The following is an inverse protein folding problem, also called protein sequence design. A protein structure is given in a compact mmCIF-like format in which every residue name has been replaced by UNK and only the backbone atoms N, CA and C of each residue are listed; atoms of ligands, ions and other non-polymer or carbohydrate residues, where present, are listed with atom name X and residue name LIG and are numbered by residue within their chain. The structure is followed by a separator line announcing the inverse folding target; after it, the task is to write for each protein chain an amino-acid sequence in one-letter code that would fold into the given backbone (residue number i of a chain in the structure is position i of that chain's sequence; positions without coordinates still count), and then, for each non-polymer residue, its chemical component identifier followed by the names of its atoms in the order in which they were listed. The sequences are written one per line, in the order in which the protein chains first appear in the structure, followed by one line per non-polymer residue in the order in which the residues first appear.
data_IF_397902924842
#
_entry.id   IF_397902924842
#
_cell.length_a   1.000
_cell.length_b   1.000
_cell.length_c   1.000
_cell.angle_alpha   90.00
_cell.angle_beta   90.00
_cell.angle_gamma   90.00
#
_symmetry.space_group_name_H-M   'P 1'
#
loop_
_entity.id
_entity.type
_entity.pdbx_description
1 polymer ?
#
# COMPACT_ATOMS: atom_id res chain seq x y z
N UNK A 1 14.93 65.91 -58.49
CA UNK A 1 14.26 65.29 -57.19
C UNK A 1 13.75 64.50 -56.91
N UNK A 2 13.72 63.80 -56.20
CA UNK A 2 13.14 62.50 -55.90
C UNK A 2 12.19 62.22 -55.23
N UNK A 3 11.09 61.99 -55.20
CA UNK A 3 10.25 61.84 -54.76
C UNK A 3 10.22 60.83 -53.46
N UNK A 4 10.36 61.41 -52.24
CA UNK A 4 10.08 60.68 -50.79
C UNK A 4 8.73 60.14 -50.66
N UNK A 5 8.02 59.40 -51.18
CA UNK A 5 6.60 58.75 -50.85
C UNK A 5 6.52 58.37 -49.13
N UNK A 6 5.99 58.90 -48.13
CA UNK A 6 6.22 58.25 -46.62
C UNK A 6 5.00 57.28 -46.89
N UNK A 7 5.39 56.02 -47.06
CA UNK A 7 4.21 55.19 -46.97
C UNK A 7 3.63 55.19 -45.27
N UNK A 8 2.40 56.06 -44.94
CA UNK A 8 1.52 55.58 -43.69
C UNK A 8 1.40 54.39 -43.71
N UNK A 9 1.54 53.21 -42.36
CA UNK A 9 0.51 51.87 -42.22
C UNK A 9 -0.64 52.20 -41.82
N UNK A 10 -1.63 51.77 -42.26
CA UNK A 10 -2.84 51.74 -42.42
C UNK A 10 -3.25 51.55 -40.78
N UNK A 11 -4.34 51.76 -40.20
CA UNK A 11 -4.81 51.42 -38.56
C UNK A 11 -5.15 50.26 -38.51
N UNK A 12 -5.61 49.76 -39.72
CA UNK A 12 -6.06 48.61 -40.21
C UNK A 12 -4.67 47.40 -40.32
N UNK A 13 -3.93 47.80 -40.87
CA UNK A 13 -2.70 46.87 -41.09
C UNK A 13 -2.04 46.68 -40.02
N UNK A 14 -1.90 47.98 -38.72
CA UNK A 14 -1.71 47.56 -38.11
C UNK A 14 -1.96 46.24 -36.67
N UNK A 15 -3.32 47.09 -36.98
CA UNK A 15 -4.25 45.41 -35.71
C UNK A 15 -3.85 44.15 -36.43
N UNK A 16 -4.17 44.06 -37.77
CA UNK A 16 -3.92 42.58 -38.43
C UNK A 16 -2.68 42.07 -37.98
N UNK A 17 -1.64 42.77 -38.05
CA UNK A 17 -0.35 42.31 -37.47
C UNK A 17 -0.18 41.99 -36.06
N UNK A 18 -0.54 42.96 -35.23
CA UNK A 18 -0.83 42.34 -33.68
C UNK A 18 -1.27 41.04 -33.69
N UNK A 19 -3.30 41.00 -34.00
CA UNK A 19 -3.34 39.40 -34.44
C UNK A 19 -2.78 38.49 -34.72
N UNK A 20 -2.01 38.62 -36.01
CA UNK A 20 -1.13 37.46 -36.74
C UNK A 20 -0.19 37.14 -35.00
N UNK A 21 0.45 37.96 -34.78
CA UNK A 21 1.19 38.05 -33.74
C UNK A 21 1.04 37.11 -32.76
N UNK A 22 -0.10 37.48 -31.92
CA UNK A 22 -0.74 37.21 -31.07
C UNK A 22 -1.35 35.58 -31.33
N UNK A 23 -1.88 35.24 -32.64
CA UNK A 23 -2.20 33.50 -32.79
C UNK A 23 -0.88 33.00 -32.72
N UNK A 24 0.29 33.55 -33.66
CA UNK A 24 1.60 32.54 -33.67
C UNK A 24 2.10 32.46 -32.20
N UNK A 25 1.89 33.49 -31.48
CA UNK A 25 2.22 33.33 -30.02
C UNK A 25 1.62 32.34 -29.50
N UNK A 26 0.16 32.48 -29.48
CA UNK A 26 -0.64 31.41 -28.73
C UNK A 26 -0.33 29.93 -28.84
N UNK A 27 -0.26 29.76 -30.05
CA UNK A 27 0.66 28.41 -30.58
C UNK A 27 1.70 27.74 -30.50
N UNK A 28 2.57 28.93 -30.60
CA UNK A 28 3.99 28.46 -30.11
C UNK A 28 4.49 28.17 -28.67
N UNK A 29 3.71 28.89 -27.60
CA UNK A 29 3.82 28.81 -26.41
C UNK A 29 2.92 27.49 -26.33
N UNK A 30 2.06 27.26 -26.24
CA UNK A 30 1.35 26.31 -26.14
C UNK A 30 2.28 24.87 -26.77
N UNK A 31 2.99 24.41 -27.75
CA UNK A 31 4.18 23.68 -28.05
C UNK A 31 4.95 23.36 -26.97
N UNK A 32 5.05 24.84 -26.67
CA UNK A 32 6.52 24.90 -25.56
C UNK A 32 6.22 24.44 -24.29
N UNK A 33 4.79 24.77 -23.68
CA UNK A 33 4.82 24.83 -22.21
C UNK A 33 3.17 24.00 -22.10
N UNK A 34 2.84 23.02 -23.30
CA UNK A 34 1.68 22.30 -22.46
C UNK A 34 2.44 20.62 -22.15
N UNK A 35 1.38 20.20 -21.45
CA UNK A 35 1.61 18.74 -20.98
C UNK A 35 2.13 17.71 -21.89
N UNK A 36 3.46 17.23 -22.33
CA UNK A 36 3.96 16.59 -23.56
C UNK A 36 4.51 17.34 -24.17
N UNK A 37 4.70 19.05 -23.82
CA UNK A 37 5.23 19.80 -24.75
C UNK A 37 7.06 20.05 -24.43
N UNK A 38 7.87 20.94 -25.78
CA UNK A 38 8.83 20.50 -25.41
C UNK A 38 9.91 21.01 -24.23
N UNK A 39 9.29 21.59 -23.19
CA UNK A 39 10.23 21.92 -22.25
C UNK A 39 9.86 20.64 -21.04
N UNK A 40 8.61 20.01 -20.98
CA UNK A 40 8.35 19.06 -20.20
C UNK A 40 9.01 17.69 -20.69
N UNK A 41 8.92 17.50 -21.86
CA UNK A 41 9.52 16.28 -22.02
C UNK A 41 10.76 16.33 -22.13
N UNK A 42 11.74 17.36 -22.60
CA UNK A 42 13.38 17.92 -21.87
C UNK A 42 13.56 17.51 -20.30
N UNK A 43 12.76 18.02 -19.85
CA UNK A 43 12.49 17.85 -18.05
C UNK A 43 12.71 16.34 -17.39
N UNK A 44 11.51 15.51 -18.42
CA UNK A 44 11.26 13.98 -18.03
C UNK A 44 13.01 13.07 -18.69
N UNK A 45 13.16 13.95 -19.50
CA UNK A 45 13.99 13.04 -20.46
C UNK A 45 15.57 13.43 -19.34
N UNK A 46 15.73 14.30 -18.69
CA UNK A 46 16.86 15.09 -17.74
C UNK A 46 16.28 14.37 -16.42
N UNK A 47 15.57 14.22 -16.10
CA UNK A 47 15.09 13.32 -14.47
C UNK A 47 15.50 11.99 -14.93
N UNK A 48 15.36 11.68 -15.94
CA UNK A 48 15.38 10.11 -16.19
C UNK A 48 16.91 9.69 -16.60
N UNK A 49 17.31 10.42 -17.00
CA UNK A 49 19.47 10.33 -16.85
C UNK A 49 20.04 10.75 -15.77
N UNK A 50 19.52 11.81 -14.82
CA UNK A 50 19.73 12.57 -13.67
C UNK A 50 19.82 10.76 -12.60
N UNK A 51 18.57 10.27 -12.59
CA UNK A 51 17.92 9.06 -12.11
C UNK A 51 18.64 7.91 -12.46
N UNK A 52 19.49 7.73 -13.46
CA UNK A 52 20.42 6.53 -13.65
C UNK A 52 21.45 6.46 -13.26
N UNK A 53 22.33 7.96 -13.61
CA UNK A 53 23.83 7.79 -12.69
C UNK A 53 23.63 8.21 -11.02
N UNK A 54 22.40 8.58 -10.85
CA UNK A 54 22.83 8.46 -9.30
C UNK A 54 22.30 6.93 -8.61
N UNK A 55 21.48 5.89 -9.24
CA UNK A 55 21.83 4.70 -9.25
C UNK A 55 23.10 3.94 -9.49
N UNK A 56 23.63 4.08 -10.44
CA UNK A 56 25.07 3.74 -10.79
C UNK A 56 26.08 4.01 -9.99
N UNK A 57 25.68 5.20 -9.28
CA UNK A 57 26.84 5.84 -8.42
C UNK A 57 27.00 4.96 -7.13
N UNK A 58 25.82 4.79 -6.75
CA UNK A 58 25.10 3.73 -5.23
C UNK A 58 25.52 2.01 -5.75
N UNK A 59 25.12 1.55 -7.00
CA UNK A 59 25.60 0.40 -7.09
C UNK A 59 27.33 0.59 -6.89
N UNK A 60 28.01 1.07 -7.41
CA UNK A 60 29.69 1.36 -7.23
C UNK A 60 29.93 1.30 -5.99
N UNK A 61 29.40 2.30 -5.10
CA UNK A 61 29.71 2.03 -3.47
C UNK A 61 28.99 0.84 -3.18
N UNK A 62 28.18 0.29 -3.26
CA UNK A 62 27.22 -1.23 -2.68
C UNK A 62 28.58 -2.31 -3.41
N UNK A 63 28.88 -2.62 -4.17
CA UNK A 63 30.17 -3.36 -4.79
C UNK A 63 31.63 -3.07 -4.62
N UNK A 64 31.42 -2.07 -3.72
CA UNK A 64 32.94 -1.45 -2.87
C UNK A 64 33.04 -1.91 -1.40
N UNK A 65 32.06 -2.31 -1.29
CA UNK A 65 31.65 -2.30 0.80
C UNK A 65 31.09 -3.77 1.22
N UNK A 66 31.88 -4.98 0.35
CA UNK A 66 31.24 -6.19 0.96
C UNK A 66 33.01 -6.78 0.81
N UNK A 67 32.76 -7.41 2.08
CA UNK A 67 33.71 -8.09 3.04
C UNK A 67 34.27 -8.88 2.16
N UNK A 68 35.66 -9.88 2.58
CA UNK A 68 36.07 -10.87 2.22
C UNK A 68 35.69 -12.11 2.27
N UNK A 69 34.22 -12.65 2.76
CA UNK A 69 33.21 -13.29 3.09
C UNK A 69 31.97 -13.12 2.07
N UNK A 70 31.94 -11.81 1.60
CA UNK A 70 30.85 -11.69 0.61
C UNK A 70 29.66 -11.22 1.29
N UNK A 71 30.04 -10.33 2.71
CA UNK A 71 28.65 -9.96 3.62
C UNK A 71 29.49 -8.93 3.15
N UNK A 72 27.82 -7.57 3.11
CA UNK A 72 27.97 -6.07 2.61
C UNK A 72 27.98 -5.59 4.44
N UNK A 73 29.32 -4.75 4.36
CA UNK A 73 29.43 -3.84 5.47
C UNK A 73 28.78 -2.81 5.55
N UNK A 74 27.54 -2.31 6.41
CA UNK A 74 26.79 -1.03 6.73
C UNK A 74 27.52 0.13 7.04
N UNK A 75 29.27 -0.18 7.69
CA UNK A 75 29.43 1.37 8.41
C UNK A 75 30.32 1.73 7.00
N UNK A 76 31.14 0.58 6.74
CA UNK A 76 32.03 0.61 5.28
C UNK A 76 31.21 1.56 4.19
N UNK A 77 29.82 0.77 3.89
CA UNK A 77 28.87 1.69 2.38
C UNK A 77 28.67 2.76 3.40
N UNK A 78 28.38 3.32 4.13
CA UNK A 78 27.83 4.60 5.12
C UNK A 78 28.52 5.44 4.12
N UNK A 79 30.09 4.92 5.01
CA UNK A 79 31.08 5.75 4.76
C UNK A 79 31.78 5.95 3.22
N UNK A 80 31.63 5.14 2.33
CA UNK A 80 31.80 5.16 1.02
C UNK A 80 30.85 6.10 0.16
N UNK A 81 29.41 5.50 0.72
CA UNK A 81 28.34 6.74 0.40
C UNK A 81 28.70 8.27 0.60
N UNK A 82 28.75 8.59 1.81
CA UNK A 82 28.99 9.98 2.09
C UNK A 82 30.44 10.27 1.74
N UNK A 83 31.66 10.22 1.33
CA UNK A 83 33.05 10.04 0.96
C UNK A 83 32.96 10.21 -0.56
N UNK A 84 31.93 9.70 -1.44
CA UNK A 84 32.52 9.20 -2.96
C UNK A 84 31.37 10.15 -3.75
N UNK A 85 30.09 10.05 -2.53
CA UNK A 85 28.53 10.94 -3.78
C UNK A 85 28.70 12.26 -3.26
N UNK A 86 28.69 12.85 -3.87
CA UNK A 86 28.25 14.37 -3.91
C UNK A 86 27.08 14.65 -3.25
N UNK A 87 26.72 15.31 -2.31
CA UNK A 87 25.28 15.94 -2.24
C UNK A 87 24.44 14.75 -1.42
N UNK A 88 24.82 13.65 -1.14
CA UNK A 88 23.78 13.00 -0.52
C UNK A 88 23.91 13.21 1.22
N UNK A 89 22.68 12.79 2.06
CA UNK A 89 22.47 12.28 2.90
C UNK A 89 22.20 10.78 3.07
N UNK A 90 22.61 10.01 4.16
CA UNK A 90 21.78 8.77 4.73
C UNK A 90 21.05 8.79 6.09
N UNK A 91 20.13 7.93 5.99
CA UNK A 91 19.69 7.38 7.18
C UNK A 91 20.63 6.78 8.32
N UNK A 92 20.36 7.16 9.85
CA UNK A 92 20.98 6.74 11.00
C UNK A 92 21.92 5.04 10.66
N UNK A 93 22.69 5.23 10.55
CA UNK A 93 23.23 3.47 9.81
C UNK A 93 23.54 2.54 10.91
N UNK A 94 22.67 2.27 11.83
CA UNK A 94 22.28 0.92 12.83
C UNK A 94 22.13 -0.42 12.23
N UNK A 95 21.45 -0.14 11.23
CA UNK A 95 21.00 -1.02 10.39
C UNK A 95 19.81 -1.01 8.71
N UNK A 96 20.47 -2.32 8.28
CA UNK A 96 19.69 -2.44 7.02
C UNK A 96 18.47 -1.98 7.13
N UNK A 97 17.47 -1.36 6.07
CA UNK A 97 17.77 -0.74 5.24
C UNK A 97 18.39 0.60 5.13
N UNK A 98 19.62 0.52 4.23
CA UNK A 98 20.62 2.17 4.38
C UNK A 98 19.55 3.09 3.08
N UNK A 99 18.94 3.89 3.61
CA UNK A 99 18.38 5.06 2.95
C UNK A 99 19.27 6.28 2.31
N UNK A 100 19.55 6.77 1.20
CA UNK A 100 20.55 7.57 0.74
C UNK A 100 19.81 8.22 0.16
N UNK A 101 19.77 9.78 0.55
CA UNK A 101 18.94 10.76 -0.45
C UNK A 101 19.77 11.53 -0.75
N UNK A 102 19.86 11.79 -1.75
CA UNK A 102 20.17 12.73 -3.08
C UNK A 102 19.82 14.90 -3.03
N UNK A 103 20.39 15.19 -1.63
CA UNK A 103 19.50 16.43 -1.51
C UNK A 103 19.51 17.70 -2.66
N UNK A 104 20.22 17.43 -3.76
CA UNK A 104 19.98 18.12 -5.12
C UNK A 104 18.32 17.57 -5.77
N UNK A 105 18.33 16.30 -5.92
CA UNK A 105 17.39 15.78 -6.73
C UNK A 105 15.71 15.24 -5.91
N UNK A 106 16.35 15.40 -4.53
CA UNK A 106 15.69 14.53 -3.47
C UNK A 106 15.02 12.86 -3.47
N UNK A 107 15.91 12.32 -4.84
CA UNK A 107 15.26 10.83 -4.46
C UNK A 107 15.78 10.28 -3.90
N UNK A 108 15.20 9.53 -3.18
CA UNK A 108 15.79 8.45 -2.47
C UNK A 108 15.95 6.77 -2.78
N UNK A 109 17.03 6.05 -2.25
CA UNK A 109 17.38 4.84 -2.87
C UNK A 109 17.74 4.03 -1.78
N UNK A 110 16.82 3.11 -1.73
CA UNK A 110 17.08 1.76 -0.40
C UNK A 110 18.23 0.95 -0.74
N UNK A 111 19.32 0.27 0.16
CA UNK A 111 19.97 -0.67 0.13
C UNK A 111 19.53 -1.87 1.17
N UNK A 112 19.56 -2.93 0.68
CA UNK A 112 19.63 -4.20 1.14
C UNK A 112 20.59 -4.61 1.44
N UNK A 113 20.21 -5.59 2.70
CA UNK A 113 21.42 -6.35 3.20
C UNK A 113 22.38 -7.45 2.19
N UNK A 114 21.39 -8.07 1.39
CA UNK A 114 22.16 -8.10 0.00
C UNK A 114 22.52 -7.07 -0.94
N UNK A 115 22.60 -5.97 -1.11
CA UNK A 115 23.01 -5.13 -1.86
C UNK A 115 21.97 -4.98 -2.89
N UNK A 116 20.53 -5.48 -2.23
CA UNK A 116 20.26 -4.49 -3.42
C UNK A 116 19.21 -3.49 -3.50
N UNK A 117 19.51 -2.79 -4.42
CA UNK A 117 19.56 -1.19 -4.35
C UNK A 117 18.24 -1.12 -5.18
N UNK A 118 17.18 -0.20 -5.30
CA UNK A 118 15.94 0.17 -5.25
C UNK A 118 15.40 1.97 -4.33
N UNK A 119 14.87 1.92 -5.65
CA UNK A 119 14.40 3.92 -5.81
C UNK A 119 13.45 3.96 -4.60
N UNK A 120 14.18 4.34 -3.40
CA UNK A 120 13.23 4.30 -2.15
C UNK A 120 11.98 5.78 -2.66
N UNK A 121 10.46 5.20 -2.53
CA UNK A 121 9.91 5.98 -2.69
C UNK A 121 9.75 7.07 -1.12
N UNK A 122 9.82 8.28 -1.24
CA UNK A 122 10.46 9.02 -0.72
C UNK A 122 8.93 9.76 -0.29
N UNK A 123 8.09 9.39 0.66
CA UNK A 123 6.93 9.53 0.79
C UNK A 123 6.81 11.31 1.98
N UNK A 124 6.15 12.37 1.63
CA UNK A 124 6.18 13.69 2.53
C UNK A 124 5.70 13.04 3.54
N UNK A 125 5.69 13.92 4.61
CA UNK A 125 5.78 13.83 5.84
C UNK A 125 4.15 14.28 6.17
N UNK A 126 3.24 13.83 6.81
CA UNK A 126 1.79 14.97 7.57
C UNK A 126 2.17 15.84 7.46
N UNK A 127 3.20 16.41 8.18
CA UNK A 127 2.88 17.77 8.11
C UNK A 127 3.21 18.42 7.01
N UNK A 128 4.02 17.89 5.74
CA UNK A 128 4.00 18.29 4.65
C UNK A 128 3.23 18.35 4.05
N UNK A 129 1.91 17.90 3.70
CA UNK A 129 1.06 17.07 3.07
C UNK A 129 -0.38 17.67 4.08
N UNK A 130 -0.52 17.27 5.12
CA UNK A 130 -1.52 17.46 5.66
C UNK A 130 -1.80 18.66 7.02
N UNK A 131 -0.67 19.43 7.30
CA UNK A 131 -0.35 20.54 8.17
C UNK A 131 -0.43 19.83 9.67
N UNK A 132 -0.21 18.37 9.89
CA UNK A 132 -1.08 18.32 11.08
C UNK A 132 0.76 18.17 12.22
N UNK A 133 -0.12 18.82 13.20
CA UNK A 133 1.19 18.84 14.70
C UNK A 133 1.38 17.43 14.74
N UNK A 134 2.72 16.92 14.67
CA UNK A 134 3.28 15.72 15.33
C UNK A 134 3.33 15.85 16.50
N UNK A 135 3.11 16.89 17.35
CA UNK A 135 3.16 17.20 18.73
C UNK A 135 1.87 17.58 18.99
N UNK A 136 0.53 16.93 18.82
CA UNK A 136 0.31 16.85 19.41
C UNK A 136 -0.54 15.94 20.58
N UNK A 137 -1.54 16.48 21.39
CA UNK A 137 -1.30 15.62 22.95
C UNK A 137 -2.32 14.41 22.72
N UNK A 138 -2.81 14.72 22.00
CA UNK A 138 -3.08 13.16 21.96
C UNK A 138 -3.45 12.36 20.31
N UNK A 139 -3.30 10.86 20.32
CA UNK A 139 -3.10 10.46 19.17
C UNK A 139 -4.63 10.70 18.20
N UNK A 140 -5.60 10.85 18.78
CA UNK A 140 -6.65 11.21 17.83
C UNK A 140 -6.41 12.82 17.26
N UNK A 141 -5.85 13.78 17.75
CA UNK A 141 -5.33 15.12 17.06
C UNK A 141 -4.02 14.67 15.85
N UNK A 142 -3.54 13.58 16.25
CA UNK A 142 -2.51 13.51 15.34
C UNK A 142 -3.17 12.98 13.98
N UNK A 143 -4.30 12.18 13.72
CA UNK A 143 -5.04 11.72 12.60
C UNK A 143 -5.76 12.47 12.29
N UNK A 144 -5.73 13.41 11.44
CA UNK A 144 -6.77 14.37 10.13
C UNK A 144 -7.98 13.74 10.08
N UNK A 145 -8.92 14.04 9.31
CA UNK A 145 -9.88 13.55 8.55
C UNK A 145 -9.92 14.02 7.11
N UNK A 146 -9.87 12.83 6.27
CA UNK A 146 -9.67 13.32 4.95
C UNK A 146 -10.22 12.84 3.43
N UNK A 147 -11.01 13.23 2.79
CA UNK A 147 -11.75 12.88 2.20
C UNK A 147 -11.53 12.16 0.60
N UNK A 148 -10.91 11.26 0.81
CA UNK A 148 -10.74 10.25 -0.35
C UNK A 148 -11.53 9.64 -1.24
N UNK A 149 -11.61 10.16 -2.75
CA UNK A 149 -12.58 9.95 -4.16
C UNK A 149 -12.01 8.50 -4.34
N UNK A 150 -13.43 7.79 -3.97
CA UNK A 150 -12.44 6.31 -4.69
C UNK A 150 -12.76 6.28 -6.37
N UNK A 151 -12.69 5.14 -6.69
CA UNK A 151 -12.78 4.62 -8.12
C UNK A 151 -13.62 4.75 -8.85
N UNK A 152 -15.09 4.89 -8.42
CA UNK A 152 -16.29 5.27 -8.37
C UNK A 152 -16.89 6.44 -8.03
N UNK A 153 -15.67 7.21 -7.93
CA UNK A 153 -16.12 8.15 -7.68
C UNK A 153 -17.03 9.17 -6.62
N UNK A 154 -16.99 8.30 -5.45
CA UNK A 154 -17.72 8.24 -3.96
C UNK A 154 -16.79 8.45 -3.12
N UNK A 155 -17.39 9.58 -2.53
CA UNK A 155 -16.49 9.86 -1.62
C UNK A 155 -16.07 8.75 -0.28
N UNK A 156 -14.96 8.46 0.24
CA UNK A 156 -14.85 7.81 1.24
C UNK A 156 -14.34 8.81 2.42
N UNK A 157 -14.77 8.99 3.61
CA UNK A 157 -14.37 9.77 4.58
C UNK A 157 -12.88 8.43 5.23
N UNK A 158 -11.71 9.08 5.69
CA UNK A 158 -10.84 8.14 6.04
C UNK A 158 -9.88 8.85 6.96
N UNK A 159 -9.09 8.54 7.74
CA UNK A 159 -8.31 9.01 8.44
C UNK A 159 -6.84 9.00 8.60
N UNK A 160 -5.72 9.13 8.95
CA UNK A 160 -4.51 8.94 8.96
C UNK A 160 -4.68 7.84 10.03
N UNK A 161 -3.82 6.63 9.68
CA UNK A 161 -3.40 5.11 10.60
C UNK A 161 -1.99 5.44 10.81
N UNK A 162 -1.49 5.64 9.62
CA UNK A 162 0.01 6.01 9.80
C UNK A 162 0.72 6.81 8.74
N UNK A 163 1.80 7.96 9.68
CA UNK A 163 2.57 8.72 9.32
C UNK A 163 3.89 8.96 9.84
N UNK A 164 4.46 7.71 8.93
CA UNK A 164 6.27 7.47 9.62
C UNK A 164 7.41 7.24 8.22
N UNK A 165 8.07 6.95 8.33
CA UNK A 165 9.46 6.85 7.61
C UNK A 165 8.72 5.76 6.20
N UNK A 166 7.52 5.26 6.58
CA UNK A 166 6.97 4.34 5.22
C UNK A 166 6.20 5.26 4.36
N UNK A 167 5.83 6.76 4.64
CA UNK A 167 5.09 7.55 4.23
C UNK A 167 3.14 7.30 5.17
N UNK A 168 2.29 7.66 4.12
CA UNK A 168 1.05 8.16 4.48
C UNK A 168 0.17 7.29 4.52
N UNK A 169 -0.84 6.29 5.57
CA UNK A 169 -1.29 5.57 5.02
C UNK A 169 -2.77 6.37 5.71
N UNK A 170 -4.02 6.30 4.95
CA UNK A 170 -5.32 6.20 4.73
C UNK A 170 -6.41 5.52 5.45
N UNK A 171 -6.93 5.45 6.47
CA UNK A 171 -7.84 3.98 6.67
C UNK A 171 -9.37 4.63 6.19
N UNK A 172 -10.19 3.70 5.66
CA UNK A 172 -11.95 4.50 5.86
C UNK A 172 -12.15 4.47 7.35
N UNK A 173 -12.71 6.01 7.46
CA UNK A 173 -13.17 5.96 8.96
C UNK A 173 -14.41 5.21 9.31
N UNK A 174 -15.16 4.73 8.55
CA UNK A 174 -16.93 3.97 9.16
C UNK A 174 -16.59 2.62 8.02
N UNK A 175 -17.44 1.88 8.50
CA UNK A 175 -17.73 1.04 7.06
C UNK A 175 -18.09 1.34 5.94
N UNK A 176 -17.88 0.87 5.38
CA UNK A 176 -18.41 1.34 3.81
C UNK A 176 -19.79 0.77 3.36
N UNK A 177 -20.61 1.93 2.44
CA UNK A 177 -21.63 1.12 2.26
C UNK A 177 -21.99 1.76 0.54
N UNK A 178 -22.75 0.92 0.22
CA UNK A 178 -23.37 1.23 -0.82
C UNK A 178 -25.31 1.03 -1.01
N UNK A 179 -25.70 2.47 -1.38
CA UNK A 179 -26.83 2.68 -1.42
C UNK A 179 -27.61 1.89 -0.17
N UNK A 180 -26.74 2.54 1.05
CA UNK A 180 -27.45 2.26 2.54
C UNK A 180 -27.08 1.01 3.20
N UNK A 181 -26.49 -0.05 2.21
CA UNK A 181 -26.18 -1.38 2.42
C UNK A 181 -24.78 -1.82 2.98
N UNK A 182 -24.05 -2.36 3.82
CA UNK A 182 -22.72 -2.76 4.30
C UNK A 182 -22.25 -3.61 2.85
N UNK A 183 -21.19 -3.23 2.52
CA UNK A 183 -20.02 -3.99 1.84
C UNK A 183 -19.48 -4.98 2.53
N UNK A 184 -20.08 -6.12 2.30
CA UNK A 184 -19.31 -7.42 3.02
C UNK A 184 -18.89 -8.76 2.43
N UNK A 185 -17.48 -8.71 2.47
CA UNK A 185 -16.55 -9.61 1.83
C UNK A 185 -16.91 -10.86 2.50
N UNK A 186 -17.30 -11.92 2.01
CA UNK A 186 -17.72 -13.77 2.16
C UNK A 186 -16.33 -14.82 2.36
N UNK A 187 -16.01 -15.30 2.81
CA UNK A 187 -15.31 -16.01 3.35
C UNK A 187 -15.37 -17.41 3.61
N UNK A 188 -14.81 -18.73 3.41
CA UNK A 188 -15.13 -19.70 3.79
C UNK A 188 -15.60 -20.63 2.69
N UNK A 189 -16.26 -21.65 2.82
CA UNK A 189 -17.32 -22.31 1.62
C UNK A 189 -18.06 -21.81 0.82
N UNK A 190 -18.79 -20.81 1.37
CA UNK A 190 -19.55 -19.79 0.36
C UNK A 190 -18.22 -18.27 -0.37
N UNK A 191 -17.17 -18.22 -0.15
CA UNK A 191 -16.60 -17.95 -0.83
C UNK A 191 -16.58 -17.94 -2.45
N UNK A 192 -17.00 -16.23 -2.99
CA UNK A 192 -17.50 -16.63 -4.28
C UNK A 192 -16.02 -16.40 -5.62
N UNK A 193 -14.82 -16.43 -4.71
CA UNK A 193 -13.72 -16.01 -5.55
C UNK A 193 -13.12 -17.59 -5.28
N UNK A 194 -13.42 -18.42 -5.13
CA UNK A 194 -12.83 -19.64 -5.36
C UNK A 194 -13.58 -21.15 -5.37
N UNK A 195 -13.08 -21.87 -6.01
CA UNK A 195 -13.76 -23.49 -5.86
C UNK A 195 -13.42 -24.40 -4.95
N UNK A 196 -14.08 -25.63 -4.73
CA UNK A 196 -13.18 -26.76 -4.97
C UNK A 196 -12.05 -27.41 -5.25
N UNK A 197 -12.39 -26.76 -6.43
CA UNK A 197 -11.10 -27.18 -7.30
C UNK A 197 -9.53 -26.36 -7.50
N UNK A 198 -9.69 -25.42 -6.64
CA UNK A 198 -8.56 -24.38 -6.40
C UNK A 198 -7.75 -24.90 -5.24
N UNK A 199 -8.32 -26.17 -4.28
CA UNK A 199 -7.54 -26.56 -3.29
C UNK A 199 -7.12 -28.30 -3.46
N UNK A 200 -5.99 -28.57 -3.55
CA UNK A 200 -5.56 -29.49 -3.74
C UNK A 200 -5.07 -30.22 -2.64
N UNK A 201 -5.28 -31.41 -2.42
CA UNK A 201 -4.83 -32.56 -1.27
C UNK A 201 -4.62 -33.95 -1.60
N UNK A 202 -3.30 -34.41 -1.22
CA UNK A 202 -2.99 -35.87 -1.11
C UNK A 202 -2.78 -37.01 -0.58
N UNK A 203 -3.01 -36.69 0.81
CA UNK A 203 -2.90 -37.41 2.62
C UNK A 203 -4.25 -38.20 2.08
N UNK A 204 -3.94 -39.02 3.39
CA UNK A 204 -4.87 -39.90 3.85
C UNK A 204 -6.03 -39.87 4.13
N UNK A 205 -6.09 -38.22 4.77
CA UNK A 205 -7.23 -37.76 5.76
C UNK A 205 -8.56 -37.61 4.37
N UNK A 206 -9.70 -37.64 5.67
CA UNK A 206 -11.22 -37.68 5.11
C UNK A 206 -11.40 -35.95 4.60
N UNK A 207 -11.86 -35.77 3.41
CA UNK A 207 -12.35 -34.25 2.96
C UNK A 207 -13.26 -34.19 1.59
N UNK A 208 -14.30 -33.46 1.83
CA UNK A 208 -15.51 -33.27 0.97
C UNK A 208 -15.55 -32.27 0.00
N UNK A 209 -16.37 -31.60 -0.61
CA UNK A 209 -16.06 -30.41 -1.31
C UNK A 209 -16.19 -29.54 -1.12
N UNK A 210 -17.62 -29.17 0.15
CA UNK A 210 -17.08 -28.21 0.81
C UNK A 210 -16.14 -27.91 1.47
N UNK A 211 -15.69 -28.59 2.26
CA UNK A 211 -14.12 -29.09 2.97
C UNK A 211 -13.18 -28.21 2.18
N UNK A 212 -13.34 -28.60 0.59
CA UNK A 212 -11.90 -28.02 -0.02
C UNK A 212 -12.03 -26.97 -0.64
N UNK A 213 -13.77 -26.61 -0.32
CA UNK A 213 -13.97 -25.01 -1.13
C UNK A 213 -13.25 -23.83 -0.07
N UNK A 214 -14.14 -24.50 1.43
CA UNK A 214 -13.28 -23.60 2.72
C UNK A 214 -11.70 -23.54 2.52
N UNK A 215 -11.05 -24.44 2.68
CA UNK A 215 -9.66 -24.94 2.29
C UNK A 215 -9.32 -23.65 1.37
N UNK A 216 -9.76 -23.94 0.70
CA UNK A 216 -9.25 -23.11 -1.03
C UNK A 216 -9.45 -21.74 -0.12
N UNK A 217 -10.24 -21.11 0.67
CA UNK A 217 -11.07 -19.92 0.83
C UNK A 217 -9.96 -19.09 1.52
N UNK A 218 -9.82 -20.00 2.99
CA UNK A 218 -8.74 -19.77 3.80
C UNK A 218 -7.05 -19.36 3.69
N UNK A 219 -6.61 -20.19 2.90
CA UNK A 219 -5.51 -19.88 1.57
C UNK A 219 -5.69 -18.92 0.99
N UNK A 220 -6.27 -18.45 -0.40
CA UNK A 220 -6.69 -17.08 -0.70
C UNK A 220 -7.26 -15.94 0.52
N UNK A 221 -7.47 -15.88 1.64
CA UNK A 221 -8.68 -14.95 2.18
C UNK A 221 -7.70 -14.06 2.62
N UNK A 222 -6.31 -13.41 2.18
CA UNK A 222 -5.27 -12.63 2.18
C UNK A 222 -5.37 -11.83 0.66
N UNK A 223 -5.38 -12.38 -0.21
CA UNK A 223 -5.65 -11.73 -1.73
C UNK A 223 -7.03 -11.61 -1.51
N UNK A 224 -8.38 -12.12 -1.50
CA UNK A 224 -9.33 -11.82 -1.87
C UNK A 224 -10.02 -10.18 -0.93
N UNK A 225 -8.89 -10.52 0.14
CA UNK A 225 -9.33 -9.22 0.74
C UNK A 225 -8.76 -7.86 0.63
N UNK A 226 -7.69 -7.85 0.03
CA UNK A 226 -6.93 -7.05 -0.36
C UNK A 226 -7.17 -6.72 -1.95
N UNK A 227 -7.70 -7.72 -2.61
CA UNK A 227 -7.98 -7.50 -3.90
C UNK A 227 -9.21 -6.34 -3.80
N UNK A 228 -9.92 -6.68 -2.56
CA UNK A 228 -11.14 -6.11 -2.43
C UNK A 228 -10.96 -4.91 -2.03
N UNK A 229 -10.04 -4.39 -1.27
CA UNK A 229 -9.69 -3.10 -1.10
C UNK A 229 -8.78 -2.52 -2.42
N UNK A 230 -8.41 -3.03 -2.95
CA UNK A 230 -7.51 -2.56 -4.50
C UNK A 230 -8.69 -1.69 -5.67
N UNK A 231 -9.85 -2.53 -5.40
CA UNK A 231 -11.08 -2.12 -6.04
C UNK A 231 -11.60 -0.69 -5.88
N UNK A 232 -11.04 -0.18 -4.89
CA UNK A 232 -11.50 1.14 -4.31
C UNK A 232 -10.41 2.32 -4.46
N UNK A 233 -9.09 1.95 -4.43
CA UNK A 233 -7.83 2.77 -4.98
C UNK A 233 -8.68 3.35 -6.41
N UNK A 234 -8.74 4.78 -6.81
CA UNK A 234 -8.52 5.47 -7.52
C UNK A 234 -7.04 5.78 -8.14
N UNK A 235 -7.32 4.83 -9.33
CA UNK A 235 -5.70 4.60 -9.93
C UNK A 235 -5.26 5.88 -10.79
N UNK A 236 -6.42 6.83 -11.46
CA UNK A 236 -6.63 7.73 -12.45
C UNK A 236 -6.19 9.00 -11.72
N UNK A 237 -6.32 9.28 -10.86
CA UNK A 237 -5.99 10.55 -9.74
C UNK A 237 -4.53 10.69 -9.38
N UNK A 238 -4.20 9.86 -8.74
CA UNK A 238 -2.61 9.38 -8.80
C UNK A 238 -2.37 9.69 -7.09
N UNK A 239 -3.61 9.80 -6.37
CA UNK A 239 -3.07 9.93 -4.66
C UNK A 239 -2.73 9.07 -4.04
N UNK A 240 -3.46 8.01 -4.14
CA UNK A 240 -2.75 6.53 -3.88
C UNK A 240 -1.91 5.62 -5.08
N UNK A 241 -0.87 5.78 -4.37
CA UNK A 241 0.17 4.31 -4.87
C UNK A 241 0.01 3.02 -4.67
N UNK A 242 -0.66 2.31 -3.61
CA UNK A 242 -1.42 1.01 -3.12
C UNK A 242 -2.54 1.39 -2.41
N UNK A 243 -3.51 0.49 -2.31
CA UNK A 243 -4.34 -0.15 -1.14
C UNK A 243 -4.05 -1.93 -0.99
N UNK A 244 -4.80 -1.38 0.46
CA UNK A 244 -4.92 -2.82 1.10
C UNK A 244 -5.46 -2.91 2.20
N UNK A 245 -6.40 -4.29 2.68
CA UNK A 245 -7.10 -4.19 3.50
C UNK A 245 -5.88 -3.96 4.99
N UNK A 246 -6.61 -3.89 5.82
CA UNK A 246 -6.27 -3.64 7.26
C UNK A 246 -6.17 -5.25 7.70
N UNK A 247 -4.77 -4.97 8.42
CA UNK A 247 -4.87 -6.16 8.76
C UNK A 247 -3.82 -6.72 8.39
N UNK A 248 -3.38 -6.56 6.84
CA UNK A 248 -2.17 -7.26 5.82
C UNK A 248 -1.11 -6.30 6.81
N UNK A 249 0.36 -6.76 6.33
CA UNK A 249 1.46 -5.88 6.04
C UNK A 249 1.48 -4.57 5.19
N UNK A 250 1.96 -3.92 5.90
CA UNK A 250 2.29 -2.51 5.00
C UNK A 250 3.05 -2.50 3.42
N UNK A 251 2.70 -1.84 2.75
CA UNK A 251 3.15 -2.68 1.45
C UNK A 251 2.82 -3.58 0.67
N UNK A 252 2.13 -3.88 1.38
CA UNK A 252 1.61 -5.35 0.69
C UNK A 252 0.57 -4.37 -0.91
N UNK A 253 0.65 -5.42 -2.01
CA UNK A 253 0.30 -4.43 -3.14
C UNK A 253 -0.29 -5.99 -3.84
N UNK A 254 -1.32 -5.73 -4.34
CA UNK A 254 -1.87 -6.99 -5.67
C UNK A 254 -0.98 -8.33 -6.71
N UNK A 255 0.20 -7.67 -6.43
CA UNK A 255 1.15 -8.22 -7.23
C UNK A 255 1.76 -9.51 -6.06
N UNK A 256 1.63 -9.04 -4.72
CA UNK A 256 2.48 -9.48 -3.66
C UNK A 256 1.01 -9.67 -2.68
N UNK A 257 -0.01 -10.14 -2.94
CA UNK A 257 -0.67 -9.90 -1.56
C UNK A 257 -1.07 -10.61 -0.52
N UNK A 258 -0.23 -11.61 -0.56
CA UNK A 258 0.09 -12.81 0.66
C UNK A 258 1.61 -13.41 0.71
N UNK A 259 2.22 -12.88 1.28
CA UNK A 259 3.84 -13.49 2.17
C UNK A 259 3.68 -14.37 2.85
N UNK A 260 2.84 -15.10 3.05
CA UNK A 260 2.93 -16.02 4.09
C UNK A 260 3.32 -17.30 3.86
N UNK A 261 4.10 -17.70 5.18
CA UNK A 261 4.54 -19.14 4.69
C UNK A 261 3.54 -20.25 4.69
N UNK A 262 3.87 -21.35 4.27
CA UNK A 262 2.60 -22.53 4.51
C UNK A 262 3.04 -22.79 6.27
N UNK A 263 1.66 -23.18 6.96
CA UNK A 263 2.04 -24.25 7.86
C UNK A 263 2.50 -25.39 7.73
N UNK A 264 3.39 -25.50 9.13
CA UNK A 264 3.91 -26.82 8.60
C UNK A 264 4.42 -27.33 10.25
N UNK A 265 3.37 -28.04 11.38
CA UNK A 265 3.34 -28.78 12.47
C UNK A 265 4.57 -29.64 12.69
N UNK A 266 5.58 -29.38 13.48
CA UNK A 266 6.95 -30.22 14.04
C UNK A 266 6.90 -30.66 15.39
N UNK A 267 6.13 -29.97 16.02
CA UNK A 267 5.51 -30.77 17.59
C UNK A 267 5.51 -32.12 17.59
N UNK A 268 5.94 -32.97 19.01
CA UNK A 268 5.27 -34.10 19.32
C UNK A 268 4.20 -34.72 19.95
N UNK A 269 3.33 -34.29 20.26
CA UNK A 269 2.04 -34.20 20.75
C UNK A 269 0.74 -34.49 19.72
N UNK A 270 0.69 -33.65 18.93
CA UNK A 270 0.06 -33.61 17.64
C UNK A 270 0.12 -34.20 16.39
N UNK A 271 0.64 -35.40 16.33
CA UNK A 271 1.02 -35.41 15.36
C UNK A 271 0.34 -36.08 13.85
N UNK A 272 -1.00 -35.75 14.01
CA UNK A 272 -1.83 -35.93 12.76
C UNK A 272 -2.02 -35.36 11.64
N UNK A 273 -1.17 -34.46 11.71
CA UNK A 273 -0.83 -33.26 10.78
C UNK A 273 0.29 -33.83 9.56
N UNK A 274 1.06 -34.85 10.48
CA UNK A 274 2.33 -35.92 9.40
C UNK A 274 2.01 -37.00 8.78
N UNK A 275 0.50 -37.68 10.00
CA UNK A 275 0.42 -38.65 9.84
C UNK A 275 -0.63 -38.88 8.76
N UNK A 276 -1.37 -37.43 8.68
CA UNK A 276 -2.54 -37.75 7.43
C UNK A 276 -2.01 -37.07 6.09
N UNK A 277 -0.81 -36.39 5.84
CA UNK A 277 -0.16 -35.45 5.66
C UNK A 277 -0.87 -34.24 5.07
N UNK A 278 -1.04 -33.43 6.27
CA UNK A 278 -1.16 -32.17 6.04
C UNK A 278 -0.62 -31.13 6.26
N UNK A 279 0.48 -30.99 7.12
CA UNK A 279 1.84 -30.44 6.79
C UNK A 279 2.04 -29.61 5.73
N UNK A 280 2.05 -28.48 5.21
CA UNK A 280 2.73 -27.46 3.99
C UNK A 280 1.32 -27.08 3.09
N UNK A 281 0.27 -27.26 3.90
CA UNK A 281 -0.86 -27.33 3.00
C UNK A 281 -2.02 -26.34 3.22
N UNK A 282 -1.71 -25.69 4.26
CA UNK A 282 -2.49 -24.37 4.80
C UNK A 282 -1.37 -23.08 4.38
N UNK A 283 -1.61 -22.19 4.77
CA UNK A 283 -1.25 -20.50 4.75
C UNK A 283 -0.86 -20.57 6.60
N UNK A 284 0.19 -20.05 6.91
CA UNK A 284 0.49 -20.04 8.34
C UNK A 284 0.02 -19.05 8.72
N UNK A 285 -0.19 -18.81 10.52
CA UNK A 285 -0.35 -17.47 11.45
C UNK A 285 0.71 -16.51 10.82
N UNK A 286 0.14 -15.49 11.07
CA UNK A 286 0.66 -14.33 10.96
C UNK A 286 0.15 -13.31 12.30
N UNK A 287 1.70 -11.91 12.32
CA UNK A 287 1.07 -11.04 13.52
C UNK A 287 0.51 -9.92 12.94
N UNK A 288 0.81 -9.60 11.65
CA UNK A 288 0.66 -8.60 11.01
C UNK A 288 -0.63 -7.37 11.61
N UNK A 289 -1.98 -8.07 12.18
CA UNK A 289 -2.85 -7.10 12.40
C UNK A 289 -3.18 -6.46 13.41
N UNK A 290 -1.81 -7.24 14.63
CA UNK A 290 -2.02 -6.18 15.71
C UNK A 290 -1.58 -4.88 15.55
N UNK A 291 -0.69 -4.79 14.89
CA UNK A 291 0.10 -3.41 14.55
C UNK A 291 -1.35 -2.29 14.06
N UNK A 292 -2.04 -2.73 13.73
CA UNK A 292 -3.26 -1.99 12.94
C UNK A 292 -4.06 -2.12 13.60
N UNK A 293 -4.52 -2.80 14.82
CA UNK A 293 -5.67 -2.78 15.47
C UNK A 293 -5.10 -1.95 16.64
N UNK A 294 -4.34 -2.17 17.20
CA UNK A 294 -3.71 -1.49 18.45
C UNK A 294 -3.68 0.14 18.13
N UNK A 295 -3.25 0.27 16.58
CA UNK A 295 -3.13 2.08 16.62
C UNK A 295 -4.85 2.17 15.66
N UNK A 296 -5.12 1.28 15.95
CA UNK A 296 -7.09 1.81 15.14
C UNK A 296 -7.79 2.19 16.75
N UNK A 297 -7.24 1.28 17.91
CA UNK A 297 -7.83 1.73 19.50
C UNK A 297 -7.08 2.87 20.01
N UNK A 298 -6.02 3.03 19.63
CA UNK A 298 -5.68 4.46 20.03
C UNK A 298 -6.06 5.32 19.54
N UNK A 299 -6.52 5.33 18.12
CA UNK A 299 -7.51 5.97 17.52
C UNK A 299 -8.62 6.41 17.63
N UNK A 300 -9.30 5.35 18.85
CA UNK A 300 -10.67 5.27 18.62
C UNK A 300 -11.84 4.86 17.53
N UNK A 301 -11.25 4.41 16.50
CA UNK A 301 -12.00 3.80 15.20
C UNK A 301 -12.23 2.62 14.57
N UNK A 302 -11.42 1.69 15.90
CA UNK A 302 -11.15 -0.43 15.82
C UNK A 302 -13.10 -0.45 15.67
N UNK A 303 -13.83 0.50 16.27
CA UNK A 303 -15.35 0.03 16.67
C UNK A 303 -15.92 0.69 15.67
N UNK A 304 -16.45 0.26 14.48
CA UNK A 304 -17.11 0.60 13.26
C UNK A 304 -18.87 0.83 13.65
N UNK A 305 -19.11 0.06 13.83
CA UNK A 305 -20.55 -0.51 14.42
C UNK A 305 -21.06 -1.63 13.76
N UNK A 306 -19.88 -2.65 13.16
CA UNK A 306 -20.52 -3.60 12.75
C UNK A 306 -18.95 -4.47 12.44
N UNK A 307 -19.01 -5.78 12.01
CA UNK A 307 -18.01 -6.29 12.17
C UNK A 307 -17.15 -6.29 10.65
N UNK A 308 -16.00 -6.47 10.69
CA UNK A 308 -14.91 -6.88 9.91
C UNK A 308 -14.32 -7.53 10.00
N UNK A 309 -13.58 -7.73 8.56
CA UNK A 309 -12.17 -8.97 8.74
C UNK A 309 -10.94 -7.83 8.58
N UNK A 310 -10.11 -8.50 9.31
CA UNK A 310 -8.53 -8.51 9.42
C UNK A 310 -7.98 -9.36 7.97
N UNK A 311 -7.10 -8.70 7.49
CA UNK A 311 -6.34 -9.62 6.30
C UNK A 311 -5.22 -10.23 7.17
N UNK A 312 -5.59 -11.10 8.01
CA UNK A 312 -4.83 -12.13 8.94
C UNK A 312 -5.37 -13.04 9.82
N UNK A 313 -3.70 -14.26 9.57
CA UNK A 313 -4.67 -15.70 10.01
C UNK A 313 -4.05 -15.52 11.45
N UNK A 314 -5.02 -16.70 12.40
CA UNK A 314 -4.35 -16.94 13.37
C UNK A 314 -4.35 -19.00 13.58
N UNK A 315 -3.93 -19.81 14.09
CA UNK A 315 -3.98 -21.02 14.03
C UNK A 315 -4.08 -21.65 15.36
N UNK A 316 -4.94 -22.20 15.54
CA UNK A 316 -4.92 -23.31 16.93
C UNK A 316 -4.58 -24.40 17.28
N UNK A 317 -4.26 -25.05 17.76
CA UNK A 317 -3.88 -26.25 17.86
C UNK A 317 -4.07 -26.91 19.37
N UNK A 318 -4.91 -28.12 19.81
CA UNK A 318 -4.71 -28.92 20.65
C UNK A 318 -4.73 -30.30 20.27
N UNK A 319 -4.94 -31.13 21.09
CA UNK A 319 -4.91 -32.94 21.11
C UNK A 319 -5.82 -33.17 20.23
N UNK A 320 -7.47 -32.51 20.01
CA UNK A 320 -8.28 -33.20 18.90
C UNK A 320 -8.55 -32.58 17.68
N UNK A 321 -7.85 -31.20 17.26
CA UNK A 321 -7.90 -30.15 16.38
C UNK A 321 -6.63 -29.67 15.83
N UNK A 322 -6.34 -29.12 14.94
CA UNK A 322 -6.29 -28.15 14.13
C UNK A 322 -6.92 -27.11 13.59
N UNK A 323 -7.24 -25.65 14.12
CA UNK A 323 -8.18 -24.90 13.22
C UNK A 323 -7.35 -23.71 12.87
N UNK A 324 -7.80 -23.15 11.50
CA UNK A 324 -7.14 -22.20 10.54
C UNK A 324 -8.40 -21.43 10.66
N UNK A 325 -7.65 -19.74 11.04
CA UNK A 325 -8.51 -19.14 11.78
C UNK A 325 -8.36 -17.72 10.83
N UNK A 326 -9.33 -17.09 10.36
CA UNK A 326 -9.27 -15.27 10.27
C UNK A 326 -9.90 -14.72 11.44
N UNK A 327 -8.85 -13.56 11.24
CA UNK A 327 -8.42 -12.47 12.41
C UNK A 327 -10.20 -11.36 12.15
N UNK A 328 -10.44 -10.84 12.98
CA UNK A 328 -12.05 -9.71 12.81
C UNK A 328 -11.97 -9.09 13.97
N UNK A 329 -12.33 -7.71 13.74
CA UNK A 329 -12.93 -7.07 14.66
C UNK A 329 -14.42 -7.25 14.71
N UNK A 330 -15.02 -7.85 16.29
CA UNK A 330 -16.29 -7.54 16.48
C UNK A 330 -16.96 -6.40 16.01
N UNK A 331 -18.33 -6.19 16.59
CA UNK A 331 -18.82 -5.38 16.33
C UNK A 331 -18.83 -4.51 18.11
N UNK A 332 -18.25 -5.15 19.24
CA UNK A 332 -18.03 -4.46 20.19
C UNK A 332 -16.54 -3.98 19.78
N UNK A 333 -15.72 -4.03 18.97
CA UNK A 333 -14.28 -3.32 18.59
C UNK A 333 -13.26 -4.20 18.88
N UNK A 334 -13.40 -5.26 19.52
CA UNK A 334 -12.73 -6.52 20.01
C UNK A 334 -12.10 -7.01 19.09
N UNK A 335 -10.90 -7.48 18.71
CA UNK A 335 -9.99 -8.37 17.76
C UNK A 335 -10.31 -9.92 18.67
N UNK A 336 -11.29 -10.48 17.57
CA UNK A 336 -11.23 -11.81 17.97
C UNK A 336 -10.89 -12.68 16.63
N UNK A 337 -11.18 -13.99 16.57
CA UNK A 337 -10.71 -15.16 15.61
C UNK A 337 -11.85 -15.91 14.84
N UNK A 338 -12.20 -16.35 13.91
CA UNK A 338 -13.18 -16.66 13.32
C UNK A 338 -12.62 -18.05 12.47
N UNK A 339 -12.72 -19.19 13.12
CA UNK A 339 -12.69 -20.85 12.27
C UNK A 339 -13.28 -20.22 11.01
N UNK A 340 -12.01 -20.87 10.46
CA UNK A 340 -12.73 -21.19 8.45
C UNK A 340 -12.91 -22.72 8.31
N UNK A 341 -11.70 -23.54 8.51
CA UNK A 341 -11.20 -24.61 8.63
C UNK A 341 -10.47 -25.40 9.63
N UNK A 342 -10.79 -26.76 9.55
CA UNK A 342 -10.38 -27.55 10.60
C UNK A 342 -9.69 -28.50 10.09
N UNK A 343 -9.51 -29.53 10.87
CA UNK A 343 -8.57 -30.55 10.88
C UNK A 343 -8.52 -31.32 11.81
N UNK A 344 -9.21 -32.33 12.15
CA UNK A 344 -9.11 -33.15 13.46
C UNK A 344 -8.07 -34.44 13.30
N UNK A 345 -8.14 -34.79 14.67
CA UNK A 345 -7.26 -36.14 14.90
C UNK A 345 -7.00 -37.44 14.44
N UNK A 346 -7.81 -37.36 14.21
CA UNK A 346 -8.69 -38.63 13.08
C UNK A 346 -8.67 -38.51 11.50
N UNK A 347 -8.10 -37.23 11.18
CA UNK A 347 -7.68 -37.17 9.61
C UNK A 347 -8.67 -36.58 8.94
N UNK A 348 -10.08 -36.13 9.39
CA UNK A 348 -11.15 -35.64 8.68
C UNK A 348 -10.85 -33.97 9.15
N UNK A 349 -11.09 -33.98 7.69
CA UNK A 349 -11.08 -32.61 7.21
C UNK A 349 -12.77 -31.82 7.85
N UNK A 350 -12.60 -30.66 7.98
CA UNK A 350 -14.24 -30.25 8.01
C UNK A 350 -13.98 -28.84 8.01
N UNK A 351 -15.26 -27.81 7.72
CA UNK A 351 -16.01 -26.24 8.07
C UNK A 351 -15.85 -26.47 9.61
N UNK A 352 -15.72 -25.68 10.10
CA UNK A 352 -15.96 -24.76 11.28
C UNK A 352 -17.38 -24.44 11.43
N UNK A 353 -18.10 -24.64 12.35
CA UNK A 353 -19.43 -24.85 12.49
C UNK A 353 -19.87 -23.02 12.03
N UNK A 354 -20.40 -22.26 10.61
CA UNK A 354 -20.95 -21.09 10.25
C UNK A 354 -19.40 -20.60 9.51
N UNK A 355 -19.10 -21.50 8.83
CA UNK A 355 -17.89 -21.49 7.35
C UNK A 355 -18.16 -20.69 6.45
N UNK A 356 -19.46 -19.72 6.56
CA UNK A 356 -19.64 -18.81 5.24
C UNK A 356 -19.99 -17.77 5.42
N UNK A 357 -19.31 -17.22 6.13
CA UNK A 357 -19.57 -15.58 7.38
C UNK A 357 -19.22 -14.60 6.56
N UNK A 358 -20.22 -13.42 6.39
CA UNK A 358 -19.53 -12.28 5.85
C UNK A 358 -19.70 -11.03 6.59
N UNK A 359 -18.52 -10.35 6.45
CA UNK A 359 -18.37 -8.90 7.41
C UNK A 359 -17.71 -8.28 7.00
N UNK A 360 -17.76 -7.09 7.15
CA UNK A 360 -17.20 -5.53 6.14
C UNK A 360 -16.03 -6.09 6.12
N UNK A 361 -15.08 -4.66 5.45
CA UNK A 361 -13.88 -4.93 5.28
C UNK A 361 -13.36 -3.38 5.41
N UNK A 362 -12.21 -3.07 5.49
CA UNK A 362 -11.40 -1.74 5.67
C UNK A 362 -10.40 -1.75 4.76
N UNK A 363 -10.38 -0.62 3.85
CA UNK A 363 -9.52 -0.25 2.73
C UNK A 363 -8.54 0.91 3.70
N UNK A 364 -7.32 0.41 3.93
CA UNK A 364 -6.35 1.58 3.69
C UNK A 364 -5.38 1.70 2.24
N UNK A 365 -5.56 2.70 2.19
CA UNK A 365 -4.75 4.08 0.89
C UNK A 365 -3.26 4.02 1.17
N UNK A 366 -2.18 3.82 0.78
CA UNK A 366 -1.22 4.26 0.73
C UNK A 366 -0.70 5.44 -0.14
N UNK A 367 -0.54 6.94 0.13
CA UNK A 367 -0.80 7.93 -0.84
C UNK A 367 1.00 8.27 -1.17
N UNK A 368 0.59 8.51 -2.05
CA UNK A 368 1.57 8.97 -3.23
C UNK A 368 2.45 9.90 -3.06
N UNK A 369 3.54 10.08 -3.27
CA UNK A 369 5.18 11.51 -2.79
C UNK A 369 4.48 12.72 -2.96
N UNK A 370 3.94 12.94 -3.49
CA UNK A 370 3.44 14.43 -4.56
C UNK A 370 2.37 14.94 -4.07
N UNK A 371 1.50 14.33 -3.31
CA UNK A 371 0.46 14.64 -2.69
C UNK A 371 0.09 15.80 -2.09
N UNK A 372 -0.78 16.74 -2.08
CA UNK A 372 -1.46 18.11 -1.26
C UNK A 372 -2.53 18.39 -0.96
N UNK A 373 -2.65 18.93 0.11
CA UNK A 373 -4.58 19.34 0.33
C UNK A 373 -4.10 20.59 -0.14
N UNK A 374 -5.29 20.67 -0.77
CA UNK A 374 -6.01 22.01 -1.52
C UNK A 374 -7.06 22.37 -1.20
N UNK A 375 -7.80 21.83 -0.22
CA UNK A 375 -8.35 22.31 1.12
C UNK A 375 -8.98 21.73 2.07
N UNK A 376 -9.85 22.09 2.77
CA UNK A 376 -10.13 21.57 4.45
C UNK A 376 -9.09 21.82 5.20
N UNK A 377 -9.71 21.66 6.76
CA UNK A 377 -8.96 21.78 7.54
C UNK A 377 -8.91 20.55 8.62
N UNK A 378 -9.15 19.01 7.62
CA UNK A 378 -8.62 18.46 8.85
C UNK A 378 -9.69 17.67 9.80
N UNK A 379 -11.14 18.50 9.92
CA UNK A 379 -11.97 18.15 10.80
C UNK A 379 -12.57 17.28 10.74
N UNK A 380 -13.76 16.50 10.80
CA UNK A 380 -14.46 15.54 10.42
C UNK A 380 -15.93 16.76 9.93
N UNK A 381 -16.49 17.86 10.06
CA UNK A 381 -16.93 18.63 9.62
C UNK A 381 -16.44 19.26 8.24
N UNK A 382 -14.93 19.47 8.31
CA UNK A 382 -14.28 19.90 7.18
C UNK A 382 -13.00 18.86 6.97
N UNK A 383 -13.11 18.14 6.26
CA UNK A 383 -12.45 17.01 5.82
C UNK A 383 -11.01 17.56 4.93
N UNK A 384 -9.81 17.15 5.01
CA UNK A 384 -9.08 17.65 3.90
C UNK A 384 -9.00 17.19 2.36
N UNK A 385 -9.03 17.49 1.60
CA UNK A 385 -9.06 17.39 0.08
C UNK A 385 -8.28 17.28 -0.69
N UNK A 386 -7.48 15.85 -1.14
CA UNK A 386 -6.14 15.92 -1.99
C UNK A 386 -6.38 16.19 -3.36
N UNK A 387 -4.70 16.80 -3.46
CA UNK A 387 -4.58 16.65 -5.29
C UNK A 387 -3.22 16.10 -5.17
N UNK A 388 -2.62 15.87 -6.51
CA UNK A 388 -1.37 16.23 -6.99
C UNK A 388 -0.31 17.17 -7.84
#
# INVERSE_FOLDING_TARGET
MKDKRNKGITLIALIVTIIVLLLLAGTSIQMLSAQNGILTNAELAKNSVDNYNEKEQIETEVFGSFDRKGKLVLETLDSNIKNHIMGVTTNDPVKFPLIVTYTKSGNCYSISEDGDIKKAINYPTALEVLGVDINASTEVEKSPFVNYTDSNENTILCRVLYNDENGIDLISSNALKNNGSYILVTLGLCDPKVTYKDFTYVGSGTMNTSDRAAAASYNRALETLNEEAEKYRNKADGIADSARCVGSLRGTTIDNPDTSLMYNYTGSFWTYMETYNWNGIFKDSDINSYNDYFRMEDLGINNIGTGYWLASRNIYEDSTSTQFLMRFVSESGGMINHGIFLVGSNGSAGVTSGSSTKYGFRPVFHLSSNVKVISGEGTESSPYILDK
#
